data_IF_576538819478
#
_entry.id   IF_576538819478
#
_cell.length_a   1.000
_cell.length_b   1.000
_cell.length_c   1.000
_cell.angle_alpha   90.00
_cell.angle_beta   90.00
_cell.angle_gamma   90.00
#
_symmetry.space_group_name_H-M   'P 1'
#
loop_
_entity.id
_entity.type
_entity.pdbx_description
1 polymer ?
#
# COMPACT_ATOMS: atom_id res chain seq x y z
N UNK A 1 12.40 -0.02 -79.78
CA UNK A 1 12.07 0.43 -78.48
C UNK A 1 12.81 -0.03 -77.35
N UNK A 2 13.50 0.48 -76.78
CA UNK A 2 14.11 -0.42 -75.43
C UNK A 2 13.55 0.39 -74.34
N UNK A 3 13.12 -0.86 -73.55
CA UNK A 3 12.65 -0.45 -71.94
C UNK A 3 13.46 -0.41 -71.26
N UNK A 4 13.97 0.41 -70.29
CA UNK A 4 14.74 0.64 -69.53
C UNK A 4 14.30 0.44 -68.27
N UNK A 5 14.79 -1.07 -67.43
CA UNK A 5 13.92 -1.26 -66.27
C UNK A 5 14.78 -0.54 -64.95
N UNK A 6 13.98 0.03 -64.08
CA UNK A 6 14.90 1.17 -63.09
C UNK A 6 14.23 0.44 -61.95
N UNK A 7 15.33 -0.49 -61.00
CA UNK A 7 14.85 -1.01 -60.04
C UNK A 7 14.71 -0.10 -58.62
N UNK A 8 13.36 -0.45 -58.34
CA UNK A 8 12.94 0.44 -56.93
C UNK A 8 13.47 -0.19 -55.89
N UNK A 9 14.69 -0.03 -55.43
CA UNK A 9 15.41 -0.30 -54.19
C UNK A 9 14.34 0.14 -52.57
N UNK A 10 13.78 -0.80 -52.54
CA UNK A 10 12.76 -0.94 -50.94
C UNK A 10 13.68 -1.06 -49.82
N UNK A 11 14.00 0.45 -49.23
CA UNK A 11 14.83 -0.04 -47.88
C UNK A 11 13.54 -0.20 -46.58
N UNK A 12 13.27 -1.33 -46.69
CA UNK A 12 12.69 -1.44 -45.31
C UNK A 12 13.56 -0.71 -43.99
N UNK A 13 13.08 -0.21 -43.72
CA UNK A 13 13.42 1.09 -42.15
C UNK A 13 12.91 -0.35 -41.34
N UNK A 14 13.82 -1.56 -40.93
CA UNK A 14 13.93 -2.53 -39.68
C UNK A 14 14.29 -1.49 -38.72
N UNK A 15 12.82 -1.16 -37.47
CA UNK A 15 13.27 -0.40 -36.11
C UNK A 15 13.60 -1.71 -35.36
N UNK A 16 14.94 -1.42 -35.11
CA UNK A 16 15.96 -2.20 -33.91
C UNK A 16 15.57 -1.30 -32.69
N UNK A 17 14.01 -1.98 -32.55
CA UNK A 17 13.88 -2.52 -30.89
C UNK A 17 15.00 -2.22 -30.03
N UNK A 18 15.87 -1.21 -30.03
CA UNK A 18 16.78 -1.78 -28.68
C UNK A 18 16.47 -2.72 -27.84
N UNK A 19 16.83 -3.80 -27.40
CA UNK A 19 16.74 -4.97 -26.28
C UNK A 19 17.06 -3.89 -24.65
N UNK A 20 16.16 -3.73 -24.07
CA UNK A 20 15.96 -3.05 -22.79
C UNK A 20 16.72 -4.07 -21.97
N UNK A 21 17.69 -3.15 -21.02
CA UNK A 21 19.14 -3.59 -19.99
C UNK A 21 17.80 -4.20 -19.17
N UNK A 22 17.68 -5.44 -18.51
CA UNK A 22 17.07 -5.65 -17.03
C UNK A 22 17.77 -4.02 -15.91
N UNK A 23 18.54 -3.92 -16.14
CA UNK A 23 18.72 -2.86 -14.89
C UNK A 23 17.86 -1.89 -15.02
N UNK A 24 17.27 -1.49 -16.02
CA UNK A 24 15.67 -0.12 -16.62
C UNK A 24 15.02 -0.94 -15.58
N UNK A 25 14.41 -2.18 -15.01
CA UNK A 25 13.43 -2.75 -14.30
C UNK A 25 13.54 -2.89 -12.72
N UNK A 26 15.05 -3.45 -12.73
CA UNK A 26 15.21 -3.19 -11.28
C UNK A 26 14.92 -2.38 -10.32
N UNK A 27 14.96 -2.49 -9.31
CA UNK A 27 14.46 -1.74 -7.49
C UNK A 27 13.08 -1.77 -7.49
N UNK A 28 13.03 -0.57 -6.58
CA UNK A 28 11.51 -0.33 -6.44
C UNK A 28 10.63 0.39 -6.74
N UNK A 29 9.07 -0.16 -7.15
CA UNK A 29 8.01 1.06 -8.06
C UNK A 29 6.91 0.89 -7.60
N UNK A 30 5.74 2.33 -7.66
CA UNK A 30 5.11 2.74 -7.03
C UNK A 30 4.49 1.91 -8.52
N UNK A 31 3.21 1.17 -8.82
CA UNK A 31 2.43 0.80 -9.62
C UNK A 31 0.91 1.83 -9.38
N UNK A 32 0.50 1.66 -10.44
CA UNK A 32 -1.03 1.96 -10.95
C UNK A 32 -1.33 1.31 -11.54
N UNK A 33 -2.32 0.27 -11.46
CA UNK A 33 -3.14 -0.83 -12.05
C UNK A 33 -4.28 -0.12 -12.63
N UNK A 34 -4.86 -0.56 -14.14
CA UNK A 34 -6.02 0.50 -14.70
C UNK A 34 -6.25 -0.76 -15.37
N UNK A 35 -7.56 -1.64 -14.93
CA UNK A 35 -8.65 -2.17 -15.13
C UNK A 35 -9.02 -1.81 -16.41
N UNK A 36 -9.89 -2.61 -17.28
CA UNK A 36 -10.57 -2.66 -18.69
C UNK A 36 -12.11 -1.86 -18.36
N UNK A 37 -12.38 -1.95 -17.28
CA UNK A 37 -13.72 -1.52 -16.40
C UNK A 37 -13.47 -1.21 -14.88
N UNK A 38 -13.97 -0.11 -14.47
CA UNK A 38 -14.08 0.30 -13.31
C UNK A 38 -12.88 1.14 -12.95
N UNK A 39 -12.41 1.50 -11.61
CA UNK A 39 -11.62 2.23 -11.05
C UNK A 39 -9.75 2.12 -11.35
N UNK A 40 -8.77 2.78 -11.68
CA UNK A 40 -7.22 2.45 -11.40
C UNK A 40 -6.95 2.22 -9.85
N UNK A 41 -6.43 1.48 -9.36
CA UNK A 41 -5.92 1.79 -8.19
C UNK A 41 -4.59 1.22 -7.91
N UNK A 42 -3.44 1.22 -6.56
CA UNK A 42 -2.02 1.14 -6.38
C UNK A 42 -1.95 -0.56 -6.47
N UNK A 43 -0.60 -0.63 -6.54
CA UNK A 43 0.06 -1.94 -6.27
C UNK A 43 1.34 -1.40 -6.20
N UNK A 44 2.31 -2.06 -5.47
CA UNK A 44 3.93 -1.62 -5.42
C UNK A 44 4.69 -3.45 -5.60
N UNK A 45 5.35 -3.33 -6.62
CA UNK A 45 6.64 -3.89 -6.77
C UNK A 45 7.97 -3.69 -6.34
N UNK A 46 8.57 -4.58 -5.80
CA UNK A 46 10.63 -4.53 -5.99
C UNK A 46 10.66 -6.15 -6.78
N UNK A 47 11.91 -5.74 -7.72
CA UNK A 47 12.93 -6.28 -8.41
C UNK A 47 14.47 -6.56 -7.83
N UNK A 48 15.18 -7.25 -7.82
CA UNK A 48 16.04 -7.49 -7.67
C UNK A 48 17.10 -8.42 -8.45
N UNK A 49 18.39 -8.38 -8.54
CA UNK A 49 19.00 -9.18 -9.49
C UNK A 49 19.90 -10.21 -8.93
N UNK A 50 19.76 -11.34 -8.44
CA UNK A 50 20.72 -12.28 -7.64
C UNK A 50 21.48 -13.22 -8.20
N UNK A 51 22.61 -12.63 -9.17
CA UNK A 51 23.50 -13.83 -9.97
C UNK A 51 23.14 -13.83 -11.38
N UNK A 52 22.63 -12.74 -11.72
CA UNK A 52 21.28 -13.06 -13.06
C UNK A 52 20.23 -13.89 -13.19
N UNK A 53 19.70 -14.11 -12.17
CA UNK A 53 18.11 -14.49 -11.66
C UNK A 53 17.17 -13.13 -11.09
N UNK A 54 16.39 -13.02 -11.80
CA UNK A 54 15.41 -11.48 -11.07
C UNK A 54 14.67 -12.49 -9.78
N UNK A 55 14.86 -11.81 -9.06
CA UNK A 55 13.78 -11.99 -8.01
C UNK A 55 13.14 -10.81 -7.64
N UNK A 56 12.02 -10.89 -7.04
CA UNK A 56 10.96 -10.20 -6.53
C UNK A 56 10.08 -10.35 -5.82
N UNK A 57 8.98 -8.86 -5.33
CA UNK A 57 8.02 -9.21 -4.76
C UNK A 57 7.30 -8.19 -5.11
N UNK A 58 5.73 -8.14 -5.13
CA UNK A 58 4.39 -7.66 -5.20
C UNK A 58 3.71 -7.73 -4.18
N UNK A 59 3.16 -6.25 -3.75
CA UNK A 59 2.01 -5.66 -3.27
C UNK A 59 0.61 -5.54 -3.97
N UNK A 60 -0.26 -6.40 -4.15
CA UNK A 60 -1.40 -6.37 -4.33
C UNK A 60 -2.39 -5.17 -3.72
N UNK A 61 -3.65 -4.93 -4.80
CA UNK A 61 -4.28 -3.74 -3.80
C UNK A 61 -4.72 -3.73 -2.62
N UNK A 62 -4.76 -5.27 -2.15
CA UNK A 62 -5.30 -5.71 -0.57
C UNK A 62 -4.72 -6.92 -0.84
N UNK A 63 -4.58 -6.84 1.05
CA UNK A 63 -3.80 -8.26 1.30
C UNK A 63 -2.28 -7.84 1.57
N UNK A 64 -1.68 -9.09 2.17
CA UNK A 64 -0.17 -9.43 2.28
C UNK A 64 0.39 -9.11 0.75
N UNK A 65 1.49 -8.82 1.00
CA UNK A 65 2.75 -9.09 -0.30
C UNK A 65 2.67 -10.46 -0.82
N UNK A 66 3.47 -10.50 -1.30
CA UNK A 66 3.74 -11.46 -2.15
C UNK A 66 4.89 -11.97 -2.56
N UNK A 67 6.21 -12.99 -2.96
CA UNK A 67 6.92 -13.03 -4.15
C UNK A 67 6.59 -12.97 -4.94
N UNK A 68 7.18 -12.82 -6.44
CA UNK A 68 7.47 -13.00 -7.75
C UNK A 68 7.26 -15.03 -7.64
N UNK A 69 6.64 -15.39 -8.80
CA UNK A 69 6.82 -16.52 -9.27
C UNK A 69 8.01 -16.42 -10.00
N UNK A 70 8.30 -15.86 -10.86
CA UNK A 70 9.44 -15.90 -11.53
C UNK A 70 9.58 -14.39 -12.32
N UNK A 71 11.04 -14.17 -12.97
CA UNK A 71 10.87 -12.72 -14.17
C UNK A 71 12.18 -13.23 -14.89
N UNK A 72 11.57 -12.94 -16.59
CA UNK A 72 12.70 -12.87 -17.32
C UNK A 72 12.50 -11.90 -18.86
N UNK A 73 13.72 -11.92 -18.94
CA UNK A 73 13.70 -10.86 -20.65
C UNK A 73 13.04 -11.74 -21.91
N UNK A 74 12.21 -11.19 -22.51
CA UNK A 74 12.19 -11.74 -23.73
C UNK A 74 11.66 -10.59 -24.93
N UNK A 75 12.15 -10.86 -25.43
CA UNK A 75 11.63 -9.95 -26.87
C UNK A 75 11.69 -8.22 -26.74
N UNK A 76 12.77 -7.94 -25.66
CA UNK A 76 13.28 -6.21 -25.26
C UNK A 76 12.15 -6.06 -23.90
N UNK A 77 11.30 -7.17 -23.46
CA UNK A 77 10.41 -6.65 -22.26
C UNK A 77 10.57 -7.41 -20.97
N UNK A 78 10.30 -7.22 -20.03
CA UNK A 78 10.45 -7.95 -19.40
C UNK A 78 9.28 -9.12 -19.06
N UNK A 79 9.18 -10.23 -18.57
CA UNK A 79 8.19 -10.96 -18.53
C UNK A 79 7.90 -10.96 -17.09
N UNK A 80 7.13 -10.66 -16.00
CA UNK A 80 7.12 -10.91 -14.26
C UNK A 80 5.81 -12.18 -14.23
N UNK A 81 5.93 -13.51 -13.99
CA UNK A 81 5.01 -14.30 -13.55
C UNK A 81 4.24 -13.79 -12.18
N UNK A 82 3.68 -12.97 -11.57
CA UNK A 82 2.98 -12.72 -10.35
C UNK A 82 2.39 -13.86 -9.93
N UNK A 83 2.07 -15.21 -10.27
CA UNK A 83 1.12 -16.23 -9.36
C UNK A 83 1.24 -17.12 -10.34
N UNK A 84 1.13 -18.62 -10.10
CA UNK A 84 0.96 -19.98 -10.41
C UNK A 84 -0.63 -20.18 -9.24
N UNK A 85 -1.22 -19.61 -9.67
CA UNK A 85 -3.04 -20.18 -9.07
C UNK A 85 -3.49 -21.44 -9.85
N UNK A 86 -4.62 -22.13 -9.08
CA UNK A 86 -5.72 -23.00 -9.77
C UNK A 86 -6.05 -22.07 -11.15
N UNK A 87 -5.32 -21.97 -12.46
CA UNK A 87 -5.52 -21.39 -13.62
C UNK A 87 -4.52 -21.00 -13.93
N UNK A 88 -4.41 -20.67 -15.57
CA UNK A 88 -3.74 -20.08 -16.25
C UNK A 88 -2.54 -18.82 -15.55
N UNK A 89 -1.24 -19.17 -15.89
CA UNK A 89 -0.10 -18.04 -15.34
C UNK A 89 -0.56 -17.01 -15.53
N UNK A 90 -0.58 -15.55 -14.64
CA UNK A 90 -0.98 -14.07 -14.56
C UNK A 90 0.56 -14.12 -14.78
N UNK A 91 0.52 -13.24 -15.81
CA UNK A 91 2.22 -12.68 -16.80
C UNK A 91 2.09 -10.88 -16.67
N UNK A 92 2.55 -10.26 -16.02
CA UNK A 92 2.52 -8.81 -16.86
C UNK A 92 3.96 -9.05 -17.63
N UNK A 93 3.62 -8.12 -18.92
CA UNK A 93 4.67 -7.54 -20.03
C UNK A 93 5.11 -6.32 -19.90
N UNK A 94 6.13 -5.84 -18.99
CA UNK A 94 6.77 -4.58 -18.91
C UNK A 94 7.58 -4.31 -19.66
N UNK A 95 7.43 -3.00 -20.23
CA UNK A 95 8.75 -2.29 -20.95
C UNK A 95 9.26 -0.84 -19.86
N UNK A 96 10.36 -0.15 -20.14
CA UNK A 96 10.82 0.70 -19.24
C UNK A 96 10.93 1.92 -20.74
N UNK A 97 9.83 2.81 -21.47
CA UNK A 97 9.96 3.81 -22.37
C UNK A 97 10.95 4.85 -21.69
N UNK A 98 10.82 4.96 -20.55
CA UNK A 98 12.53 6.09 -20.29
C UNK A 98 12.77 5.60 -18.71
N UNK A 99 13.62 6.12 -18.11
CA UNK A 99 14.54 6.43 -17.13
C UNK A 99 13.20 6.44 -16.02
N UNK A 100 13.21 5.72 -14.63
CA UNK A 100 12.33 5.68 -13.89
C UNK A 100 11.02 5.40 -14.31
N UNK A 101 10.48 4.66 -15.65
CA UNK A 101 8.91 4.62 -16.09
C UNK A 101 8.96 2.97 -16.35
N UNK A 102 7.93 2.44 -15.60
CA UNK A 102 7.60 1.24 -16.58
C UNK A 102 5.91 1.53 -16.76
N UNK A 103 5.84 0.38 -17.95
CA UNK A 103 4.45 0.30 -18.42
C UNK A 103 4.50 -0.56 -18.83
N UNK A 104 2.87 -1.40 -18.64
CA UNK A 104 2.68 -2.74 -19.19
C UNK A 104 1.41 -3.28 -19.07
N UNK A 105 1.28 -4.70 -19.64
CA UNK A 105 -0.26 -5.43 -19.62
C UNK A 105 -0.26 -7.06 -18.49
N UNK A 106 -0.98 -6.69 -17.93
CA UNK A 106 -1.24 -7.85 -17.39
C UNK A 106 -2.34 -8.81 -18.40
N UNK A 107 -1.52 -10.61 -18.58
CA UNK A 107 -1.93 -11.57 -19.34
C UNK A 107 -2.33 -12.48 -18.99
N UNK A 108 -3.42 -13.60 -18.55
CA UNK A 108 -4.03 -14.19 -18.41
C UNK A 108 -4.09 -15.61 -19.11
N UNK A 109 -2.75 -16.41 -19.39
CA UNK A 109 -2.75 -17.22 -20.50
C UNK A 109 -2.81 -16.08 -21.79
N UNK A 110 -3.46 -16.70 -22.86
CA UNK A 110 -3.31 -16.03 -24.35
C UNK A 110 -4.00 -15.00 -24.50
N UNK A 111 -4.70 -14.28 -22.96
CA UNK A 111 -5.70 -13.26 -23.25
C UNK A 111 -5.31 -11.82 -22.46
N UNK A 112 -5.51 -11.63 -23.21
CA UNK A 112 -4.94 -10.22 -22.36
C UNK A 112 -6.49 -9.42 -21.98
N UNK A 113 -6.09 -9.33 -20.53
CA UNK A 113 -7.75 -9.41 -19.77
C UNK A 113 -7.88 -7.65 -19.27
N UNK A 114 -6.95 -7.28 -20.02
CA UNK A 114 -7.10 -5.66 -20.39
C UNK A 114 -6.34 -4.74 -19.33
N UNK A 115 -5.88 -5.37 -18.45
CA UNK A 115 -5.29 -4.53 -17.17
C UNK A 115 -3.50 -3.93 -17.91
N UNK A 116 -3.96 -2.72 -17.54
CA UNK A 116 -2.33 -1.63 -17.74
C UNK A 116 -2.50 -1.58 -16.75
N UNK A 117 -0.39 -1.85 -16.68
CA UNK A 117 0.22 -1.37 -15.33
C UNK A 117 1.32 -0.14 -16.02
N UNK A 118 0.77 0.92 -15.11
CA UNK A 118 2.07 2.28 -15.65
C UNK A 118 2.76 2.63 -13.46
N UNK A 119 4.22 2.55 -13.53
CA UNK A 119 4.81 2.48 -12.88
C UNK A 119 5.79 3.66 -12.76
N UNK A 120 6.01 4.06 -11.47
CA UNK A 120 7.43 5.29 -11.73
C UNK A 120 8.35 4.92 -10.50
N UNK A 121 9.18 4.83 -10.95
CA UNK A 121 10.41 4.71 -9.93
C UNK A 121 10.28 5.27 -8.40
N UNK A 122 10.20 4.07 -7.10
CA UNK A 122 9.64 4.45 -5.63
C UNK A 122 10.67 5.62 -5.23
N UNK A 123 9.99 6.85 -4.77
CA UNK A 123 11.30 7.69 -4.42
C UNK A 123 12.47 6.72 -3.04
N UNK A 124 13.12 7.90 -2.97
CA UNK A 124 14.39 7.40 -1.58
C UNK A 124 13.44 7.99 -0.58
N UNK A 125 12.90 8.70 -0.30
CA UNK A 125 12.23 9.12 1.01
C UNK A 125 13.60 9.04 2.24
N UNK A 126 14.55 9.33 1.82
CA UNK A 126 15.83 9.47 2.46
C UNK A 126 15.71 10.54 3.80
N UNK A 127 15.04 11.08 4.45
CA UNK A 127 15.28 12.56 5.30
C UNK A 127 15.61 12.46 6.72
N UNK A 128 16.55 13.57 6.85
CA UNK A 128 17.15 13.45 8.29
C UNK A 128 15.57 13.66 8.94
N UNK A 129 15.83 13.26 10.51
CA UNK A 129 15.04 13.32 11.65
C UNK A 129 14.75 14.90 12.05
N UNK A 130 13.77 15.37 11.98
CA UNK A 130 13.33 16.97 12.25
C UNK A 130 13.62 16.94 14.09
N UNK A 131 14.60 18.31 13.83
CA UNK A 131 14.92 18.32 15.76
C UNK A 131 13.95 19.24 16.17
N UNK A 132 12.86 20.02 15.78
CA UNK A 132 11.99 20.61 16.25
C UNK A 132 10.28 20.34 15.70
N UNK A 133 9.79 20.07 17.00
CA UNK A 133 8.01 19.48 16.15
C UNK A 133 7.22 20.66 16.87
N UNK A 134 5.89 20.54 16.50
CA UNK A 134 4.85 21.30 16.83
C UNK A 134 4.48 21.18 18.21
N UNK A 135 3.88 21.55 18.67
CA UNK A 135 3.17 21.38 19.67
C UNK A 135 1.82 20.07 19.38
N UNK A 136 1.16 19.24 20.15
CA UNK A 136 0.55 18.36 19.51
C UNK A 136 -0.88 18.94 19.37
N UNK A 137 -1.50 18.77 18.29
CA UNK A 137 -2.57 19.08 18.47
C UNK A 137 -3.76 18.05 17.85
N UNK A 138 -4.93 18.11 18.24
CA UNK A 138 -5.96 17.61 17.95
C UNK A 138 -6.28 17.07 16.50
N UNK A 139 -6.51 16.11 16.12
CA UNK A 139 -7.43 15.85 14.90
C UNK A 139 -8.74 15.33 14.86
N UNK A 140 -9.05 14.91 16.40
CA UNK A 140 -10.83 14.72 16.55
C UNK A 140 -10.69 15.32 17.46
N UNK A 141 -11.72 15.91 17.72
CA UNK A 141 -12.66 17.18 19.41
C UNK A 141 -13.39 16.06 19.92
N UNK A 142 -14.00 14.91 19.63
CA UNK A 142 -15.31 14.42 20.75
C UNK A 142 -16.44 14.56 19.69
N UNK A 143 -16.73 15.33 18.97
CA UNK A 143 -17.87 16.06 19.02
C UNK A 143 -18.78 15.34 17.75
N UNK A 144 -17.51 15.56 16.45
CA UNK A 144 -18.14 15.45 15.26
C UNK A 144 -17.11 14.76 14.41
N UNK A 145 -17.35 14.58 13.00
CA UNK A 145 -16.34 13.87 11.77
C UNK A 145 -15.62 15.12 11.02
N UNK A 146 -15.69 16.28 11.85
CA UNK A 146 -15.13 17.60 11.28
C UNK A 146 -13.87 17.16 11.06
N UNK A 147 -13.29 17.32 9.81
CA UNK A 147 -11.83 16.81 9.10
C UNK A 147 -11.72 15.69 8.97
N UNK A 148 -12.85 14.78 8.98
CA UNK A 148 -12.76 13.16 8.61
C UNK A 148 -13.77 13.19 7.35
N UNK A 149 -13.43 12.06 6.75
CA UNK A 149 -14.55 11.63 5.45
C UNK A 149 -14.39 10.75 5.35
N UNK A 150 -15.90 10.31 5.20
CA UNK A 150 -15.65 8.37 4.67
C UNK A 150 -15.45 8.40 2.89
N UNK A 151 -14.67 6.91 3.09
CA UNK A 151 -14.40 6.51 1.43
C UNK A 151 -14.31 5.53 1.58
N UNK A 152 -15.10 5.11 0.26
CA UNK A 152 -15.41 3.66 0.01
C UNK A 152 -16.29 2.82 0.46
N UNK A 153 -17.58 2.13 0.39
CA UNK A 153 -18.69 1.41 0.73
C UNK A 153 -19.03 2.87 1.77
N UNK A 154 -19.23 4.30 1.19
CA UNK A 154 -19.94 5.75 1.98
C UNK A 154 -21.62 5.71 1.96
N UNK A 155 -22.23 4.73 1.34
CA UNK A 155 -23.81 4.39 1.85
C UNK A 155 -24.23 3.14 2.86
N UNK A 156 -23.01 2.86 3.46
CA UNK A 156 -22.80 1.95 4.46
C UNK A 156 -21.65 2.84 5.49
N UNK A 157 -21.72 3.59 5.91
CA UNK A 157 -21.26 4.70 6.63
C UNK A 157 -21.69 4.01 8.38
N UNK A 158 -20.32 3.99 9.06
CA UNK A 158 -20.73 3.15 10.34
C UNK A 158 -19.73 3.87 11.66
N UNK A 159 -19.20 5.31 11.19
CA UNK A 159 -18.59 6.34 11.41
C UNK A 159 -19.29 7.33 12.72
N UNK A 160 -19.12 7.41 13.47
CA UNK A 160 -19.87 8.34 14.61
C UNK A 160 -19.11 8.78 15.95
N UNK A 161 -19.46 9.84 16.18
CA UNK A 161 -18.75 10.65 17.27
C UNK A 161 -19.40 10.02 18.72
N UNK A 162 -19.34 9.51 19.34
CA UNK A 162 -19.99 8.98 20.57
C UNK A 162 -19.39 8.96 21.95
N UNK A 163 -20.05 9.52 23.27
CA UNK A 163 -19.32 9.88 24.00
C UNK A 163 -17.74 10.35 24.50
N UNK A 164 -17.41 11.37 23.12
CA UNK A 164 -15.92 11.91 23.17
C UNK A 164 -14.94 10.83 22.01
N UNK A 165 -15.51 9.73 21.56
CA UNK A 165 -14.83 9.02 20.55
C UNK A 165 -15.40 9.13 19.68
N UNK A 166 -14.18 8.30 18.42
CA UNK A 166 -14.63 7.90 16.86
C UNK A 166 -14.37 6.38 16.76
N UNK A 167 -15.99 6.45 16.55
CA UNK A 167 -16.22 4.91 16.70
C UNK A 167 -16.79 4.14 15.42
N UNK A 168 -16.21 2.96 14.53
CA UNK A 168 -16.58 2.37 13.95
C UNK A 168 -17.23 1.05 14.53
N UNK A 169 -19.25 1.68 13.89
CA UNK A 169 -20.08 0.64 14.74
C UNK A 169 -20.58 -0.23 13.68
N UNK A 170 -19.86 -1.11 13.76
CA UNK A 170 -19.93 -2.47 12.45
C UNK A 170 -19.57 -3.58 13.23
N UNK A 171 -20.81 -4.05 14.25
CA UNK A 171 -20.37 -5.39 15.09
C UNK A 171 -20.36 -6.37 13.81
N UNK A 172 -20.19 -7.66 14.14
CA UNK A 172 -20.45 -8.84 13.58
C UNK A 172 -21.53 -9.22 14.12
N UNK A 173 -22.62 -9.69 13.20
CA UNK A 173 -23.72 -10.15 13.33
C UNK A 173 -23.15 -11.92 12.71
N UNK A 174 -23.97 -12.91 14.10
CA UNK A 174 -24.04 -14.51 13.93
C UNK A 174 -24.98 -14.91 12.91
N UNK A 175 -24.16 -15.42 11.97
CA UNK A 175 -25.10 -16.24 11.08
C UNK A 175 -25.78 -15.35 9.26
N UNK A 176 -24.81 -14.10 9.73
CA UNK A 176 -25.10 -12.71 8.63
C UNK A 176 -23.58 -12.74 7.69
N UNK A 177 -23.34 -12.86 6.67
CA UNK A 177 -22.40 -12.56 5.69
C UNK A 177 -21.89 -10.69 6.27
N UNK A 178 -20.67 -10.62 6.31
CA UNK A 178 -20.31 -9.01 7.08
C UNK A 178 -20.47 -8.11 5.58
N UNK A 179 -21.12 -6.84 5.78
CA UNK A 179 -20.97 -6.44 5.53
C UNK A 179 -19.56 -5.14 5.46
N UNK A 180 -18.99 -4.77 4.34
CA UNK A 180 -17.95 -3.61 4.68
C UNK A 180 -18.51 -2.21 4.62
N UNK A 181 -18.37 -1.75 6.18
CA UNK A 181 -18.48 -0.34 6.24
C UNK A 181 -17.23 0.91 5.17
N UNK A 182 -18.20 1.86 5.56
CA UNK A 182 -16.89 3.06 4.74
C UNK A 182 -15.49 2.86 5.62
N UNK A 183 -14.71 2.91 5.04
CA UNK A 183 -13.37 3.48 5.06
C UNK A 183 -13.45 4.98 5.71
N UNK A 184 -12.32 5.78 7.00
CA UNK A 184 -12.43 6.63 6.94
C UNK A 184 -11.50 8.15 7.31
N UNK A 185 -10.96 9.03 6.32
CA UNK A 185 -10.02 9.47 6.32
C UNK A 185 -10.05 10.72 6.65
N UNK A 186 -8.80 11.22 7.18
CA UNK A 186 -8.28 12.89 7.61
C UNK A 186 -8.91 13.43 5.86
N UNK A 187 -9.26 14.76 6.14
CA UNK A 187 -9.23 15.83 4.94
C UNK A 187 -8.28 16.56 4.63
N UNK A 188 -7.02 16.67 6.04
CA UNK A 188 -5.82 17.16 6.13
C UNK A 188 -4.94 16.09 5.10
N UNK A 189 -3.51 16.44 4.76
CA UNK A 189 -2.29 15.64 4.42
C UNK A 189 -1.17 15.70 5.42
N UNK A 190 -0.69 14.41 5.47
CA UNK A 190 0.59 14.97 6.21
C UNK A 190 1.71 13.85 5.94
N UNK A 191 3.34 14.97 5.71
CA UNK A 191 4.33 14.57 5.20
C UNK A 191 4.74 13.72 6.32
N UNK A 192 5.83 14.64 6.93
CA UNK A 192 6.40 13.80 8.19
C UNK A 192 5.68 14.47 9.56
N UNK A 193 5.27 13.40 10.46
CA UNK A 193 4.86 13.64 11.50
C UNK A 193 5.21 12.61 12.81
N UNK A 194 4.50 13.10 13.71
CA UNK A 194 4.50 12.30 15.13
C UNK A 194 2.80 12.00 14.96
N UNK A 195 2.30 11.10 15.75
CA UNK A 195 1.18 10.51 15.56
C UNK A 195 1.05 9.82 16.71
N UNK A 196 0.17 10.48 17.46
CA UNK A 196 -0.85 9.91 18.75
C UNK A 196 -1.63 9.26 19.19
N UNK A 197 -2.35 7.77 19.21
CA UNK A 197 -3.64 8.06 18.96
C UNK A 197 -3.94 6.66 20.30
N UNK A 198 -5.06 6.61 20.47
CA UNK A 198 -5.50 5.33 21.62
C UNK A 198 -6.86 4.90 20.55
N UNK A 199 -6.74 3.42 20.70
CA UNK A 199 -7.57 2.43 20.16
C UNK A 199 -7.93 1.29 20.68
N UNK A 200 -9.38 0.88 21.51
CA UNK A 200 -9.80 -0.48 21.38
C UNK A 200 -10.38 -1.01 20.35
N UNK A 201 -9.72 -2.15 20.47
CA UNK A 201 -10.47 -2.89 19.49
C UNK A 201 -11.16 -4.28 20.31
N UNK A 202 -12.34 -4.94 20.06
CA UNK A 202 -12.56 -6.13 20.49
C UNK A 202 -11.84 -7.29 20.36
N UNK A 203 -12.47 -8.38 20.97
CA UNK A 203 -12.33 -9.74 20.74
C UNK A 203 -12.55 -9.85 19.72
N UNK A 204 -11.26 -10.65 18.48
CA UNK A 204 -12.07 -11.11 17.28
C UNK A 204 -11.98 -9.69 16.02
N UNK A 205 -11.85 -8.79 16.82
CA UNK A 205 -11.93 -7.49 15.63
C UNK A 205 -10.68 -7.19 14.93
N UNK A 206 -10.87 -6.39 13.09
CA UNK A 206 -9.91 -6.20 12.64
C UNK A 206 -10.13 -4.65 12.03
N UNK A 207 -9.06 -4.23 11.93
CA UNK A 207 -8.99 -2.70 11.49
C UNK A 207 -7.96 -2.20 11.36
N UNK A 208 -7.15 -0.92 10.73
CA UNK A 208 -5.77 -0.41 10.47
C UNK A 208 -5.68 0.34 10.51
N UNK A 209 -4.25 1.33 11.36
CA UNK A 209 -4.27 2.76 10.96
C UNK A 209 -3.19 3.18 10.00
N UNK A 210 -3.74 3.55 8.77
CA UNK A 210 -2.55 3.74 7.33
C UNK A 210 -2.75 4.85 7.82
N UNK A 211 -0.84 5.20 7.93
CA UNK A 211 -0.23 6.26 7.66
C UNK A 211 -0.08 6.82 6.68
N UNK A 212 -0.02 8.35 6.81
CA UNK A 212 -0.30 8.70 5.05
C UNK A 212 -1.16 8.00 3.92
N UNK A 213 -2.28 6.84 4.53
CA UNK A 213 -3.24 6.46 3.14
C UNK A 213 -2.44 5.33 2.89
N UNK A 214 -1.54 4.85 3.38
CA UNK A 214 0.10 4.09 2.22
C UNK A 214 0.34 3.01 3.39
N UNK A 215 0.58 3.13 4.41
CA UNK A 215 1.35 2.09 5.29
C UNK A 215 0.15 1.61 6.05
N UNK A 216 -0.05 0.52 6.73
CA UNK A 216 -0.87 0.09 7.84
C UNK A 216 -0.06 -0.34 8.89
N UNK A 217 -0.31 0.52 10.08
CA UNK A 217 -0.22 -0.19 11.41
C UNK A 217 -1.33 -1.14 11.77
N UNK A 218 -1.64 -2.25 11.90
CA UNK A 218 -2.02 -3.14 11.96
C UNK A 218 -2.85 -3.01 13.13
N UNK A 219 -4.00 -3.03 13.73
CA UNK A 219 -5.30 -2.83 14.83
C UNK A 219 -5.76 -4.43 14.37
N UNK A 220 -6.04 -5.12 15.52
CA UNK A 220 -6.56 -6.29 15.68
C UNK A 220 -6.10 -7.47 15.62
N UNK A 221 -6.67 -8.62 14.87
CA UNK A 221 -6.06 -9.61 14.62
C UNK A 221 -6.36 -10.12 13.21
N UNK A 222 -5.71 -11.33 12.29
CA UNK A 222 -6.17 -12.50 11.54
C UNK A 222 -6.27 -13.80 11.76
N UNK A 223 -6.53 -13.99 13.09
CA UNK A 223 -6.47 -15.46 13.77
C UNK A 223 -5.22 -16.02 14.33
N UNK A 224 -4.23 -15.31 13.94
CA UNK A 224 -2.74 -15.80 15.18
C UNK A 224 -2.20 -16.67 13.96
N UNK A 225 -1.99 -16.54 13.14
CA UNK A 225 -1.63 -17.24 11.78
C UNK A 225 0.11 -16.77 11.55
N UNK A 226 0.24 -15.54 11.23
CA UNK A 226 0.95 -15.06 10.92
C UNK A 226 1.03 -13.55 11.83
N UNK A 227 2.70 -13.88 12.12
CA UNK A 227 2.99 -12.47 13.12
C UNK A 227 2.95 -10.89 13.22
N UNK A 228 2.94 -10.79 11.48
CA UNK A 228 2.71 -9.55 10.65
C UNK A 228 1.75 -9.43 10.20
N UNK A 229 0.45 -9.72 10.89
CA UNK A 229 -0.96 -9.58 10.75
C UNK A 229 -1.80 -9.12 11.75
N UNK A 230 -0.66 -9.09 12.91
CA UNK A 230 -1.18 -8.91 14.41
C UNK A 230 -1.33 -7.66 14.94
N UNK A 231 -1.54 -7.34 16.29
CA UNK A 231 -1.97 -6.23 16.42
C UNK A 231 -0.59 -5.28 17.06
N UNK A 232 -0.36 -3.80 15.62
CA UNK A 232 0.77 -3.07 16.42
C UNK A 232 2.57 -4.00 15.07
N UNK A 233 1.20 -4.44 14.24
CA UNK A 233 2.43 -5.25 13.13
C UNK A 233 2.60 -3.62 12.14
N UNK A 234 3.55 -3.59 11.26
CA UNK A 234 3.43 -2.71 9.99
C UNK A 234 2.87 -4.19 8.92
N UNK A 235 1.76 -4.16 8.62
CA UNK A 235 0.85 -4.93 7.58
C UNK A 235 1.64 -5.60 6.93
N UNK A 236 1.95 -7.18 6.94
CA UNK A 236 2.81 -7.86 6.08
C UNK A 236 4.11 -7.59 6.08
N UNK A 237 4.82 -6.61 6.60
CA UNK A 237 6.29 -6.26 6.23
C UNK A 237 6.47 -6.76 8.00
N UNK A 238 6.58 -6.34 8.87
CA UNK A 238 6.99 -6.25 10.40
C UNK A 238 6.38 -6.73 11.33
N UNK A 239 6.56 -7.37 12.10
CA UNK A 239 5.86 -8.13 13.21
C UNK A 239 6.27 -7.79 14.44
N UNK A 240 5.02 -7.80 15.19
CA UNK A 240 5.36 -7.27 16.64
C UNK A 240 6.56 -7.94 17.15
N UNK A 241 7.84 -7.34 18.09
CA UNK A 241 8.16 -7.94 19.01
C UNK A 241 8.10 -9.37 19.55
N UNK A 242 8.66 -10.08 19.45
CA UNK A 242 8.56 -11.58 19.83
C UNK A 242 7.77 -11.71 21.15
N UNK A 243 6.49 -12.06 21.06
CA UNK A 243 5.94 -12.71 22.80
C UNK A 243 5.00 -11.44 23.15
N UNK A 244 4.66 -10.57 21.86
CA UNK A 244 3.56 -9.16 22.21
C UNK A 244 2.38 -10.01 21.81
N UNK A 245 1.91 -9.68 23.15
CA UNK A 245 -0.23 -10.30 22.95
C UNK A 245 -0.71 -8.97 22.29
N UNK A 246 -1.67 -9.53 21.59
CA UNK A 246 -2.56 -8.77 21.31
C UNK A 246 -3.73 -8.04 22.05
N UNK A 247 -4.00 -7.84 22.96
CA UNK A 247 -4.21 -7.36 24.55
C UNK A 247 -5.92 -6.46 23.70
N UNK A 248 -6.77 -7.27 22.93
CA UNK A 248 -7.63 -7.16 22.51
C UNK A 248 -8.73 -6.78 23.70
N UNK A 249 -9.53 -6.26 23.30
CA UNK A 249 -10.89 -5.45 24.24
C UNK A 249 -10.54 -4.23 25.71
N UNK A 250 -9.08 -3.96 25.41
CA UNK A 250 -8.50 -2.65 25.87
C UNK A 250 -8.33 -1.66 25.36
N UNK A 251 -8.18 -0.26 25.67
CA UNK A 251 -7.58 1.00 25.26
C UNK A 251 -5.77 0.26 25.44
N UNK A 252 -5.16 1.00 23.73
CA UNK A 252 -4.13 0.77 24.11
C UNK A 252 -3.33 1.88 23.34
N UNK A 253 -2.46 2.56 23.19
CA UNK A 253 -1.69 3.68 22.57
C UNK A 253 -0.97 3.38 22.02
N UNK A 254 -0.79 3.92 20.28
CA UNK A 254 0.12 4.31 19.30
C UNK A 254 0.71 5.52 19.66
N UNK A 255 2.38 5.73 19.93
CA UNK A 255 3.00 6.48 19.34
C UNK A 255 4.08 6.13 17.79
N UNK A 256 3.40 6.87 17.06
CA UNK A 256 3.93 6.72 15.84
C UNK A 256 4.64 8.32 15.74
N UNK A 257 6.20 7.63 15.07
CA UNK A 257 7.31 9.03 14.03
C UNK A 257 7.29 8.41 13.20
N UNK A 258 6.79 8.96 11.84
CA UNK A 258 7.14 8.63 10.13
C UNK A 258 7.79 9.90 9.76
N UNK A 259 8.89 9.64 9.35
CA UNK A 259 10.09 10.89 8.64
C UNK A 259 10.77 9.71 7.53
N UNK A 260 10.51 10.41 6.20
CA UNK A 260 11.15 10.28 5.07
C UNK A 260 10.10 8.78 4.86
N UNK A 261 10.85 7.70 5.13
CA UNK A 261 9.82 6.55 4.82
C UNK A 261 10.08 5.37 5.90
N UNK A 262 10.92 6.04 7.18
CA UNK A 262 11.74 5.66 8.25
C UNK A 262 10.43 5.63 9.33
N UNK A 263 9.78 4.39 10.42
CA UNK A 263 8.62 4.48 11.22
C UNK A 263 9.30 4.05 12.44
N UNK A 264 9.23 4.36 13.42
CA UNK A 264 9.09 4.43 14.62
C UNK A 264 7.45 4.19 15.86
N UNK A 265 7.56 2.94 15.58
CA UNK A 265 6.18 2.41 16.73
C UNK A 265 6.15 2.42 18.03
N UNK A 266 5.76 2.73 19.33
CA UNK A 266 5.49 2.52 20.20
C UNK A 266 4.15 2.03 20.34
N UNK A 267 3.97 0.74 21.41
CA UNK A 267 2.76 0.66 22.02
C UNK A 267 2.76 1.15 23.32
N UNK A 268 1.64 1.11 23.74
CA UNK A 268 1.34 0.97 25.38
C UNK A 268 2.61 1.73 25.91
N UNK A 269 3.94 2.44 24.93
CA UNK A 269 5.09 2.58 25.60
C UNK A 269 6.17 1.93 25.63
N UNK A 270 5.70 1.01 25.07
CA UNK A 270 6.88 -0.05 24.74
C UNK A 270 7.41 -0.39 23.06
N UNK A 271 8.65 -0.61 22.82
CA UNK A 271 9.04 -0.11 21.45
C UNK A 271 8.78 -1.33 20.51
N UNK A 272 8.22 -0.86 19.71
CA UNK A 272 7.19 -2.40 18.73
C UNK A 272 8.28 -2.26 17.21
N UNK A 273 8.49 -1.34 16.82
CA UNK A 273 9.21 -0.91 15.88
C UNK A 273 9.94 0.46 15.55
N UNK A 274 11.77 0.08 15.44
CA UNK A 274 12.68 1.68 16.12
C UNK A 274 13.10 1.66 14.48
N UNK A 275 12.76 2.85 14.26
CA UNK A 275 13.38 3.44 12.84
C UNK A 275 13.49 2.62 12.00
N UNK A 276 12.53 2.00 11.49
CA UNK A 276 12.66 1.30 10.07
C UNK A 276 12.52 1.61 9.15
N UNK A 277 12.68 0.92 8.09
CA UNK A 277 12.75 1.34 6.91
C UNK A 277 11.51 0.71 6.09
N UNK A 278 10.34 1.20 5.73
CA UNK A 278 9.14 1.01 4.95
C UNK A 278 9.86 0.23 3.71
N UNK A 279 9.35 -0.44 2.86
CA UNK A 279 9.75 -1.13 2.07
C UNK A 279 8.96 -0.51 0.99
N UNK A 280 7.49 -0.07 1.02
CA UNK A 280 6.93 0.46 0.30
C UNK A 280 5.28 0.32 1.04
N UNK A 281 4.62 0.69 0.06
CA UNK A 281 3.04 0.96 0.80
C UNK A 281 2.24 -0.78 0.98
N UNK A 282 1.68 -0.68 2.21
CA UNK A 282 0.94 -1.88 2.48
C UNK A 282 -0.61 -2.17 1.54
N UNK A 283 -1.02 -4.03 1.01
CA UNK A 283 -2.55 -3.38 1.09
C UNK A 283 -3.26 -2.69 1.74
N UNK A 284 -4.31 -2.35 0.74
CA UNK A 284 -5.28 -1.46 1.06
C UNK A 284 -5.13 -0.12 0.71
N UNK A 285 -3.58 0.20 0.72
CA UNK A 285 -3.11 2.05 0.28
C UNK A 285 -4.24 2.78 -1.06
N UNK A 286 -4.28 3.99 -0.36
CA UNK A 286 -5.47 5.07 -1.23
C UNK A 286 -4.62 5.13 -2.80
N UNK A 287 -3.27 5.63 -2.70
CA UNK A 287 -2.61 5.65 -3.92
C UNK A 287 -1.30 4.91 -3.58
N UNK A 288 0.08 4.68 -4.42
CA UNK A 288 1.03 4.43 -4.59
C UNK A 288 2.44 5.86 -4.50
N UNK A 289 1.45 7.09 -4.35
CA UNK A 289 2.38 7.99 -4.23
C UNK A 289 3.06 8.50 -3.31
N UNK A 290 3.93 7.71 -2.91
CA UNK A 290 4.89 7.61 -1.39
C UNK A 290 5.32 8.60 -1.52
N UNK A 291 6.06 9.48 -2.60
CA UNK A 291 6.53 11.13 -2.67
C UNK A 291 5.74 11.87 -1.97
N UNK A 292 4.19 12.02 -2.10
CA UNK A 292 3.58 13.44 -1.59
C UNK A 292 3.13 13.02 -0.42
N UNK A 293 2.48 13.95 0.36
CA UNK A 293 1.67 13.92 1.45
C UNK A 293 0.29 13.11 1.48
N UNK A 294 -0.06 12.20 2.69
CA UNK A 294 -0.77 11.80 2.37
C UNK A 294 -2.14 11.68 3.62
N UNK A 295 -3.35 11.15 3.67
CA UNK A 295 -4.36 11.46 4.79
C UNK A 295 -3.59 10.70 6.01
N UNK A 296 -4.45 10.54 7.14
CA UNK A 296 -4.55 8.94 7.92
C UNK A 296 -5.91 8.83 7.66
N UNK A 297 -5.96 7.55 7.24
CA UNK A 297 -6.70 6.70 7.17
C UNK A 297 -7.04 5.34 8.04
N UNK A 298 -8.47 5.01 8.47
CA UNK A 298 -8.57 4.13 9.50
C UNK A 298 -9.73 3.32 8.95
N UNK A 299 -9.26 2.18 8.81
CA UNK A 299 -10.09 0.80 8.05
C UNK A 299 -11.82 0.31 8.71
N UNK A 300 -12.71 0.97 8.38
CA UNK A 300 -14.00 0.76 8.60
C UNK A 300 -14.39 -0.47 7.88
N UNK A 301 -14.05 -1.18 7.11
CA UNK A 301 -14.97 -2.19 5.91
C UNK A 301 -14.39 -3.27 6.42
N UNK A 302 -13.87 -3.45 7.82
CA UNK A 302 -13.82 -5.02 8.62
C UNK A 302 -14.55 -5.28 9.63
N UNK A 303 -15.02 -6.08 10.61
CA UNK A 303 -15.55 -6.11 11.55
C UNK A 303 -15.61 -6.15 12.71
N UNK A 304 -16.01 -5.73 13.43
CA UNK A 304 -15.50 -5.01 15.02
C UNK A 304 -16.32 -3.70 15.43
N UNK A 305 -16.76 -3.69 16.31
CA UNK A 305 -17.19 -2.18 16.80
C UNK A 305 -15.74 -1.47 16.94
N UNK A 306 -14.88 -0.54 16.73
CA UNK A 306 -13.62 -0.24 16.56
C UNK A 306 -13.71 1.18 17.33
N UNK A 307 -13.41 1.42 18.65
CA UNK A 307 -12.99 2.94 19.05
C UNK A 307 -12.02 3.74 19.12
N UNK A 308 -11.97 4.89 18.99
CA UNK A 308 -10.58 5.61 18.41
C UNK A 308 -11.11 7.47 19.94
N UNK A 309 -9.48 7.46 20.23
CA UNK A 309 -9.25 8.71 20.63
C UNK A 309 -8.49 9.42 20.89
N UNK A 310 -8.49 10.44 21.54
CA UNK A 310 -6.51 11.11 21.96
C UNK A 310 -6.17 11.12 20.49
N UNK A 311 -6.82 11.25 19.39
CA UNK A 311 -5.93 11.34 17.81
C UNK A 311 -5.21 12.64 17.74
N UNK A 312 -4.36 12.87 18.23
CA UNK A 312 -3.61 13.84 17.95
C UNK A 312 -2.21 13.71 17.18
N UNK A 313 -1.20 15.06 16.57
CA UNK A 313 -0.43 15.08 15.20
C UNK A 313 0.28 16.37 16.04
N UNK A 314 1.58 16.08 15.93
CA UNK A 314 2.68 17.17 15.52
C UNK A 314 3.21 17.26 14.64
N UNK A 315 3.98 18.02 13.18
CA UNK A 315 4.37 17.73 11.89
C UNK A 315 5.83 19.00 12.87
N UNK A 316 6.41 18.90 11.62
CA UNK A 316 8.68 19.37 11.39
C UNK A 316 7.65 21.26 11.46
N UNK A 317 8.73 21.86 12.69
CA UNK A 317 8.87 23.18 12.60
C UNK A 317 9.36 23.77 11.26
N UNK A 318 8.45 24.75 10.52
CA UNK A 318 9.32 25.45 9.62
C UNK A 318 10.24 26.38 10.02
#
# INVERSE_FOLDING_TARGET
MKIWLVPILVTALASTVAAQDVKSFLGRWDLTATPATGNPYPQWMELTDNGGRIEGRLQPKGGAWHPIAGARMESGKLIVTVGEGHGPAVLWELTSPSAGKLTGIEKRGDSADGLKIAGVKAPLLDRPMPKHWTKPRPLFDGKDLKGWEPIEHIENNRWVARNGELVNDNPEVPGQKMRPAANLKTTEKFQDFKLHIEVNCPEGGNSGIYLRGRYELQVGTEGGKLPSHEMGAIYSWYPPPAGAKNDLGRWTSFDVTLVGRHVTVLRDGKMYHDNVELPGPTGGALDSNEAEPGPFYLQGDHHGVIQYRNITISVPKK
#
